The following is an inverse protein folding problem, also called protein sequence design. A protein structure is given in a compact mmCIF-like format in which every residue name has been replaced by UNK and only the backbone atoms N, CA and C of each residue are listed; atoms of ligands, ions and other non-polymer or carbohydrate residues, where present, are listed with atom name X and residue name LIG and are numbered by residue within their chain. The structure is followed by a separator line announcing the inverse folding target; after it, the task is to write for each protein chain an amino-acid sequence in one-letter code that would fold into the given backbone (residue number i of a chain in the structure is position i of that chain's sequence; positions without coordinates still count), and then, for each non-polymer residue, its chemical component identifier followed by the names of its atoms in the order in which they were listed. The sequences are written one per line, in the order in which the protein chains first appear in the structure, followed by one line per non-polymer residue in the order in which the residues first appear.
data_IF_925103074340
#
_entry.id   IF_925103074340
#
_cell.length_a   1.000
_cell.length_b   1.000
_cell.length_c   1.000
_cell.angle_alpha   90.00
_cell.angle_beta   90.00
_cell.angle_gamma   90.00
#
_symmetry.space_group_name_H-M   'P 1'
#
loop_
_entity.id
_entity.type
_entity.pdbx_description
1 polymer ?
#
# COMPACT_ATOMS: atom_id res chain seq x y z
N UNK A 1 -7.47 1.03 -19.34
CA UNK A 1 -7.02 0.71 -17.68
C UNK A 1 -6.07 0.91 -17.64
N UNK A 2 -5.11 0.43 -18.37
CA UNK A 2 -3.30 0.71 -18.77
C UNK A 2 -3.48 1.70 -18.90
N UNK A 3 -3.56 2.70 -19.65
CA UNK A 3 -3.17 3.92 -20.49
C UNK A 3 -3.17 4.88 -19.21
N UNK A 4 -4.68 4.87 -18.21
CA UNK A 4 -4.76 5.42 -16.89
C UNK A 4 -3.86 5.14 -16.31
N UNK A 5 -3.68 3.67 -15.90
CA UNK A 5 -2.20 3.91 -14.94
C UNK A 5 -1.44 4.05 -15.00
N UNK A 6 -1.10 4.09 -16.60
CA UNK A 6 0.40 4.77 -16.92
C UNK A 6 0.51 6.12 -16.98
N UNK A 7 -0.50 7.05 -17.29
CA UNK A 7 -0.42 8.18 -17.36
C UNK A 7 -0.20 8.66 -15.49
N UNK A 8 -1.26 7.66 -14.70
CA UNK A 8 -1.44 7.87 -13.16
C UNK A 8 0.11 7.67 -12.49
N UNK A 9 0.70 6.96 -12.49
CA UNK A 9 2.01 6.61 -12.64
C UNK A 9 3.11 7.57 -12.96
N UNK A 10 2.74 7.77 -14.01
CA UNK A 10 3.90 8.81 -14.70
C UNK A 10 3.49 10.57 -14.17
N UNK A 11 2.47 10.59 -13.95
CA UNK A 11 1.96 12.51 -12.96
C UNK A 11 2.54 11.99 -11.38
N UNK A 12 2.79 10.77 -10.40
CA UNK A 12 3.23 10.46 -9.38
C UNK A 12 4.28 11.14 -9.69
N UNK A 13 5.15 10.87 -10.54
CA UNK A 13 6.49 10.39 -10.64
C UNK A 13 7.41 12.26 -10.66
N UNK A 14 6.41 12.66 -11.87
CA UNK A 14 6.70 14.28 -12.40
C UNK A 14 6.26 15.11 -11.16
N UNK A 15 5.54 14.78 -10.36
CA UNK A 15 4.98 15.64 -9.51
C UNK A 15 6.07 15.34 -8.25
N UNK A 16 7.17 14.93 -8.39
CA UNK A 16 7.71 14.65 -7.42
C UNK A 16 7.35 14.01 -5.66
N UNK A 17 6.62 12.96 -6.29
CA UNK A 17 5.90 12.28 -4.81
C UNK A 17 7.18 11.88 -4.02
N UNK A 18 7.11 11.90 -2.42
CA UNK A 18 8.30 11.50 -1.70
C UNK A 18 7.82 10.61 -0.70
N UNK A 19 8.69 9.37 -0.24
CA UNK A 19 7.77 8.33 1.04
C UNK A 19 7.06 9.21 2.45
N UNK A 20 7.73 10.47 2.84
CA UNK A 20 7.41 11.27 3.72
C UNK A 20 6.00 11.80 3.32
N UNK A 21 5.98 12.32 2.37
CA UNK A 21 4.29 12.56 1.59
C UNK A 21 3.29 12.06 1.59
N UNK A 22 3.96 10.28 1.41
CA UNK A 22 2.58 9.19 1.99
C UNK A 22 2.80 9.36 3.24
N UNK A 23 3.81 9.25 4.22
CA UNK A 23 3.30 9.30 5.47
C UNK A 23 2.28 10.19 6.09
N UNK A 24 2.67 11.14 5.79
CA UNK A 24 1.60 12.55 5.86
C UNK A 24 0.68 12.74 5.91
N UNK A 25 0.13 11.80 4.56
CA UNK A 25 -1.33 11.28 3.81
C UNK A 25 -1.86 11.15 4.24
N UNK A 26 -1.20 9.56 4.85
CA UNK A 26 -1.95 8.76 6.03
C UNK A 26 -2.38 9.54 6.91
N UNK A 27 -0.92 10.06 7.79
CA UNK A 27 -1.60 10.35 9.08
C UNK A 27 -2.50 11.42 9.06
N UNK A 28 -3.01 12.55 8.07
CA UNK A 28 -4.12 13.57 7.75
C UNK A 28 -5.67 12.58 7.44
N UNK A 29 -4.99 11.30 6.72
CA UNK A 29 -6.15 10.85 5.71
C UNK A 29 -7.35 9.87 6.83
N UNK A 30 -8.76 10.38 6.73
CA UNK A 30 -9.84 9.58 7.46
C UNK A 30 -10.22 8.02 7.00
N UNK A 31 -9.46 7.43 7.13
CA UNK A 31 -9.14 5.86 6.89
C UNK A 31 -10.20 5.02 7.52
N UNK A 32 -11.44 4.74 7.04
CA UNK A 32 -11.92 3.84 7.92
C UNK A 32 -11.80 2.28 7.72
N UNK A 33 -11.35 1.34 8.75
CA UNK A 33 -11.65 -0.37 8.21
C UNK A 33 -13.02 -0.76 8.72
N UNK A 34 -13.44 -2.05 8.05
CA UNK A 34 -14.44 -2.52 9.04
C UNK A 34 -14.58 -2.84 9.90
N UNK A 35 -15.65 -3.22 10.39
CA UNK A 35 -15.85 -3.56 11.41
C UNK A 35 -15.03 -5.25 11.54
N UNK A 36 -14.38 -5.11 12.80
CA UNK A 36 -14.19 -6.82 12.82
C UNK A 36 -13.01 -7.09 12.39
N UNK A 37 -12.20 -6.22 10.96
CA UNK A 37 -11.08 -6.83 10.34
C UNK A 37 -9.88 -6.73 11.31
N UNK A 38 -9.64 -6.09 12.18
CA UNK A 38 -8.23 -6.62 13.48
C UNK A 38 -8.39 -8.10 13.66
N UNK A 39 -9.76 -7.87 14.45
CA UNK A 39 -10.18 -9.30 14.95
C UNK A 39 -9.86 -10.56 14.32
N UNK A 40 -10.36 -10.26 12.42
CA UNK A 40 -9.92 -11.39 11.76
C UNK A 40 -8.37 -11.33 11.17
N UNK A 41 -7.39 -10.67 11.06
CA UNK A 41 -6.09 -10.62 11.04
C UNK A 41 -5.48 -11.27 12.06
N UNK A 42 -6.23 -11.47 13.62
CA UNK A 42 -5.53 -11.52 14.74
C UNK A 42 -5.64 -13.14 14.55
N UNK A 43 -7.25 -13.42 14.60
CA UNK A 43 -7.71 -15.39 14.08
C UNK A 43 -6.76 -15.68 13.38
N UNK A 44 -6.96 -15.32 11.92
CA UNK A 44 -5.96 -16.18 10.87
C UNK A 44 -4.39 -15.95 11.43
N UNK A 45 -4.23 -15.06 12.09
CA UNK A 45 -2.34 -15.11 12.58
C UNK A 45 -2.37 -16.66 13.62
N UNK A 46 -2.97 -16.26 14.34
CA UNK A 46 -3.34 -17.31 15.35
C UNK A 46 -3.40 -18.99 15.00
N UNK A 47 -4.11 -18.77 13.90
CA UNK A 47 -3.94 -20.18 13.42
C UNK A 47 -3.38 -20.56 12.09
N UNK A 48 -2.22 -19.34 11.85
CA UNK A 48 -1.39 -20.01 11.20
C UNK A 48 -1.83 -20.10 9.39
N UNK A 49 -3.16 -18.77 9.29
CA UNK A 49 -3.48 -19.19 7.96
C UNK A 49 -2.73 -17.85 7.36
N UNK A 50 -2.17 -18.24 6.12
CA UNK A 50 -1.81 -17.30 5.42
C UNK A 50 -2.74 -16.16 4.64
N UNK A 51 -2.75 -14.91 4.40
CA UNK A 51 -3.86 -14.08 4.03
C UNK A 51 -3.08 -13.08 2.74
N UNK A 52 -3.41 -13.15 1.88
CA UNK A 52 -2.96 -12.31 0.85
C UNK A 52 -3.79 -10.99 0.29
N UNK A 53 -3.27 -9.81 0.88
CA UNK A 53 -4.38 -8.72 0.06
C UNK A 53 -3.71 -8.48 -1.29
N UNK A 54 -4.69 -8.48 -2.28
CA UNK A 54 -4.75 -8.61 -3.23
C UNK A 54 -4.88 -7.12 -3.83
N UNK A 55 -4.83 -6.36 -4.39
CA UNK A 55 -4.57 -4.57 -4.28
C UNK A 55 -4.23 -4.32 -5.87
N UNK A 56 -4.95 -3.46 -6.85
CA UNK A 56 -4.85 -3.27 -7.88
C UNK A 56 -4.12 -1.60 -7.95
N UNK A 57 -4.26 -1.16 -6.08
CA UNK A 57 -3.56 -0.01 -5.72
C UNK A 57 -2.04 0.43 -5.78
N UNK A 58 -1.76 0.48 -4.68
CA UNK A 58 -0.42 1.51 -4.54
C UNK A 58 -0.01 0.22 -3.21
N UNK A 59 1.18 -0.34 -3.12
CA UNK A 59 1.63 -1.41 -1.77
C UNK A 59 1.99 -0.56 -0.39
N UNK A 60 2.93 0.51 -0.79
CA UNK A 60 3.39 0.97 -0.37
C UNK A 60 2.48 2.05 0.61
N UNK A 61 1.34 2.74 0.26
CA UNK A 61 -0.13 3.32 0.77
C UNK A 61 -0.81 2.14 2.04
N UNK A 62 -0.58 1.08 0.75
CA UNK A 62 -1.35 -0.19 1.90
C UNK A 62 -0.52 -0.24 3.41
N UNK A 63 0.46 -0.55 3.53
CA UNK A 63 1.47 -0.55 4.45
C UNK A 63 1.43 0.42 5.83
N UNK A 64 1.77 1.90 4.49
CA UNK A 64 1.45 2.94 6.04
C UNK A 64 0.34 2.62 6.54
N UNK A 65 -0.81 2.54 5.47
CA UNK A 65 -2.19 2.40 6.21
C UNK A 65 -2.20 2.01 7.29
N UNK A 66 -2.06 0.02 7.16
CA UNK A 66 -1.96 -0.59 8.07
C UNK A 66 -0.67 -0.06 9.14
N UNK A 67 0.25 0.11 9.09
CA UNK A 67 1.16 0.62 10.08
C UNK A 67 0.91 1.69 10.95
N UNK A 68 0.22 2.97 10.44
CA UNK A 68 -0.38 3.79 11.05
C UNK A 68 -2.14 3.79 11.82
N UNK A 69 -2.69 3.06 11.19
CA UNK A 69 -4.45 3.12 11.49
C UNK A 69 -4.58 1.58 12.64
N UNK A 70 -3.57 0.83 11.98
CA UNK A 70 -4.26 -1.02 12.64
C UNK A 70 -2.65 -0.98 13.84
N UNK A 71 -1.77 -0.15 13.82
CA UNK A 71 -0.70 0.11 14.69
C UNK A 71 -0.18 -1.75 15.49
N UNK A 72 0.17 -2.61 14.07
CA UNK A 72 0.43 -3.95 14.10
C UNK A 72 0.65 -4.06 12.65
N UNK A 73 1.68 -5.15 12.70
CA UNK A 73 2.33 -5.58 11.86
C UNK A 73 1.83 -7.32 11.93
N UNK A 74 1.25 -7.80 10.71
CA UNK A 74 0.75 -9.34 11.04
C UNK A 74 1.86 -9.89 9.87
N UNK A 75 2.43 -11.34 10.34
CA UNK A 75 3.31 -12.08 9.80
C UNK A 75 3.04 -12.95 8.78
N UNK A 76 1.05 -13.21 8.90
CA UNK A 76 0.60 -13.68 7.76
C UNK A 76 0.30 -13.50 6.52
N UNK A 77 0.24 -12.05 7.12
CA UNK A 77 -0.27 -11.47 5.69
C UNK A 77 0.82 -10.71 4.84
N UNK A 78 0.65 -10.67 3.45
CA UNK A 78 1.23 -10.70 1.94
C UNK A 78 0.58 -9.55 1.16
N UNK A 79 1.39 -8.83 0.89
CA UNK A 79 0.46 -8.10 -0.30
C UNK A 79 1.16 -8.21 -1.56
N UNK A 80 0.31 -8.20 -2.40
CA UNK A 80 0.31 -7.67 -3.86
C UNK A 80 -0.26 -6.89 -4.57
N UNK A 81 0.73 -6.00 -5.01
CA UNK A 81 -0.02 -4.95 -5.55
C UNK A 81 1.33 -3.76 -6.23
N UNK A 82 1.30 -2.82 -6.89
CA UNK A 82 1.89 -1.86 -7.40
C UNK A 82 3.05 -1.40 -5.77
N UNK A 83 4.54 -1.32 -6.18
CA UNK A 83 5.23 -1.14 -5.76
C UNK A 83 5.86 0.13 -5.84
N UNK A 84 5.67 1.08 -5.48
CA UNK A 84 6.76 2.18 -4.99
C UNK A 84 8.24 1.95 -5.49
N UNK A 85 9.30 2.66 -5.89
CA UNK A 85 10.79 2.38 -6.26
C UNK A 85 11.21 4.04 -6.20
N UNK A 86 11.58 4.37 -4.32
CA UNK A 86 12.42 5.38 -4.07
C UNK A 86 13.12 5.60 -4.38
N UNK A 87 14.25 6.66 -4.53
CA UNK A 87 15.55 6.98 -4.63
C UNK A 87 16.14 7.03 -2.92
N UNK A 88 17.44 7.34 -2.95
CA UNK A 88 18.66 7.81 -1.38
C UNK A 88 17.44 8.92 -0.75
N UNK A 89 17.06 9.31 -1.86
CA UNK A 89 16.88 10.95 -0.73
C UNK A 89 15.33 10.86 -0.84
N UNK A 90 14.24 9.73 -1.07
CA UNK A 90 13.04 9.41 -1.03
C UNK A 90 11.93 9.96 -2.04
N UNK A 91 12.79 10.82 -2.53
CA UNK A 91 11.93 11.03 -4.27
C UNK A 91 11.34 9.78 -4.99
N UNK A 92 10.30 8.98 -5.63
CA UNK A 92 9.69 8.70 -6.52
C UNK A 92 10.33 8.44 -7.58
N UNK A 93 10.85 7.59 -7.60
CA UNK A 93 11.79 7.31 -9.40
C UNK A 93 10.74 6.08 -10.28
N UNK A 94 9.98 5.04 -9.69
CA UNK A 94 9.74 4.37 -10.77
C UNK A 94 8.89 3.11 -9.88
N UNK A 95 8.25 2.19 -10.71
CA UNK A 95 6.97 1.38 -10.05
C UNK A 95 7.69 0.06 -9.97
N UNK A 96 7.45 -1.20 -9.05
CA UNK A 96 8.16 -2.57 -9.64
C UNK A 96 6.85 -3.29 -9.47
N UNK A 97 6.64 -4.89 -10.25
CA UNK A 97 5.70 -5.41 -10.17
C UNK A 97 4.10 -4.92 -10.24
N UNK A 98 4.10 -4.27 -11.59
CA UNK A 98 2.99 -3.60 -12.42
C UNK A 98 1.97 -4.44 -12.87
N UNK A 99 1.19 -4.57 -12.09
CA UNK A 99 -0.27 -5.20 -12.17
C UNK A 99 -1.18 -4.21 -12.99
N UNK A 100 -1.01 -3.99 -14.51
CA UNK A 100 -2.37 -3.55 -15.16
C UNK A 100 -3.04 -4.96 -15.09
N UNK A 101 -3.82 -5.58 -13.92
CA UNK A 101 -4.61 -6.56 -14.28
C UNK A 101 -6.03 -6.10 -14.79
N UNK A 102 -6.38 -5.40 -15.94
CA UNK A 102 -7.78 -5.43 -16.51
C UNK A 102 -7.43 -5.70 -17.74
#
# INVERSE_FOLDING_TARGET
MEEWWGKTHALLIEGGLTQKAIQNSVAKATIAFRDGVTELFELLEEKGVPVLIFSACLADMIEEVLKQKVHRSFKNVRIVSNRMVFDENGHLQSFKGITYWI
#
